data_IF_577078261742
#
_entry.id   IF_577078261742
#
_cell.length_a   1.000
_cell.length_b   1.000
_cell.length_c   1.000
_cell.angle_alpha   90.00
_cell.angle_beta   90.00
_cell.angle_gamma   90.00
#
_symmetry.space_group_name_H-M   'P 1'
#
loop_
_entity.id
_entity.type
_entity.pdbx_description
1 polymer ?
#
# COMPACT_ATOMS: atom_id res chain seq x y z
N UNK A 1 30.29 10.56 2.14
CA UNK A 1 28.94 10.09 2.89
C UNK A 1 28.07 9.03 2.37
N UNK A 2 28.04 8.16 3.10
CA UNK A 2 27.02 7.31 2.64
C UNK A 2 25.84 7.74 2.54
N UNK A 3 25.24 7.92 1.38
CA UNK A 3 24.00 8.92 1.80
C UNK A 3 23.29 7.45 1.89
N UNK A 4 22.54 7.74 2.98
CA UNK A 4 21.45 6.40 3.48
C UNK A 4 20.27 6.69 2.64
N UNK A 5 19.84 5.09 2.60
CA UNK A 5 18.53 4.75 1.37
C UNK A 5 17.11 5.54 1.96
N UNK A 6 16.58 6.29 1.94
CA UNK A 6 15.37 6.60 2.12
C UNK A 6 14.28 5.37 1.54
N UNK A 7 13.17 5.56 1.75
CA UNK A 7 12.29 4.66 1.18
C UNK A 7 10.64 4.90 1.38
N UNK A 8 9.79 4.55 0.20
CA UNK A 8 8.30 4.84 0.53
C UNK A 8 7.80 3.65 0.31
N UNK A 9 6.62 3.84 0.71
CA UNK A 9 5.97 2.36 0.76
C UNK A 9 4.03 2.86 0.58
N UNK A 10 3.52 1.59 0.12
CA UNK A 10 2.29 1.00 -0.43
C UNK A 10 1.95 -0.05 -0.03
N UNK A 11 0.39 -0.05 0.49
CA UNK A 11 -0.03 -1.23 0.66
C UNK A 11 -0.93 -1.90 -0.42
N UNK A 12 -0.85 -3.30 -0.39
CA UNK A 12 -1.96 -3.83 -1.00
C UNK A 12 -2.42 -5.22 -0.47
N UNK A 13 -3.52 -5.77 -1.46
CA UNK A 13 -4.13 -6.48 -0.92
C UNK A 13 -3.77 -7.86 -1.75
N UNK A 14 -4.04 -8.93 -1.26
CA UNK A 14 -3.93 -10.14 -2.07
C UNK A 14 -4.62 -11.24 -1.07
N UNK A 15 -3.75 -12.46 -1.96
CA UNK A 15 -4.62 -13.91 -1.10
C UNK A 15 -3.17 -14.29 -0.62
N UNK A 16 -2.64 -15.25 0.55
CA UNK A 16 -1.89 -16.20 0.19
C UNK A 16 -2.21 -18.13 -0.53
N UNK A 17 -1.26 -18.23 -0.28
CA UNK A 17 -1.92 -20.12 -1.10
C UNK A 17 -2.53 -20.60 -0.26
N UNK A 18 -3.17 -20.35 0.92
CA UNK A 18 -4.56 -21.04 1.28
C UNK A 18 -5.83 -20.09 0.86
N UNK A 19 -5.64 -18.98 0.42
CA UNK A 19 -6.63 -17.99 -0.22
C UNK A 19 -7.17 -17.34 1.09
N UNK A 20 -6.66 -17.28 2.28
CA UNK A 20 -6.30 -16.38 2.52
C UNK A 20 -6.43 -15.03 2.57
N UNK A 21 -7.22 -13.70 3.21
CA UNK A 21 -7.20 -12.44 2.57
C UNK A 21 -5.75 -11.89 3.72
N UNK A 22 -4.41 -11.39 2.78
CA UNK A 22 -3.65 -11.05 3.49
C UNK A 22 -3.39 -9.12 2.75
N UNK A 23 -2.74 -8.82 3.61
CA UNK A 23 -1.86 -7.07 3.46
C UNK A 23 -0.73 -7.24 3.57
N UNK A 24 0.02 -6.87 2.32
CA UNK A 24 1.28 -6.86 2.28
C UNK A 24 1.96 -4.94 1.62
N UNK A 25 2.97 -5.00 2.36
CA UNK A 25 3.52 -3.89 1.98
C UNK A 25 4.51 -3.97 0.96
N UNK A 26 4.90 -2.67 -0.16
CA UNK A 26 5.47 -2.80 -0.85
C UNK A 26 6.14 -1.01 -0.34
N UNK A 27 7.82 -1.92 -0.26
CA UNK A 27 8.94 -1.25 -0.27
C UNK A 27 9.56 -0.52 -1.10
N UNK A 28 10.01 0.57 -1.85
CA UNK A 28 10.61 1.34 -3.00
C UNK A 28 11.48 2.63 -2.56
N UNK A 29 13.07 2.48 -2.89
CA UNK A 29 13.91 3.73 -3.01
C UNK A 29 13.43 4.75 -3.40
N UNK A 30 13.39 5.78 -2.48
CA UNK A 30 13.65 7.31 -3.10
C UNK A 30 14.67 7.69 -3.62
N UNK A 31 14.95 7.89 -5.19
CA UNK A 31 15.95 8.36 -5.74
C UNK A 31 16.21 10.22 -5.80
N UNK A 32 15.05 10.91 -5.73
CA UNK A 32 15.01 12.01 -5.90
C UNK A 32 13.70 12.41 -5.01
N UNK A 33 14.40 13.74 -4.32
CA UNK A 33 13.36 14.38 -3.18
C UNK A 33 12.70 15.80 -3.60
N UNK A 34 11.87 16.20 -3.25
CA UNK A 34 11.42 17.81 -3.05
C UNK A 34 10.48 17.99 -2.30
N UNK A 35 10.43 19.52 -1.88
CA UNK A 35 9.11 19.38 -0.92
C UNK A 35 7.84 19.21 -1.02
N UNK A 36 8.00 19.27 -2.47
CA UNK A 36 6.39 18.48 -2.77
C UNK A 36 5.92 17.34 -3.48
N UNK A 37 6.94 16.59 -3.80
CA UNK A 37 7.47 15.44 -4.65
C UNK A 37 8.53 14.20 -4.45
N UNK A 38 8.26 13.04 -4.52
CA UNK A 38 9.56 12.28 -4.55
C UNK A 38 9.43 11.66 -6.02
N UNK A 39 10.35 10.75 -6.26
CA UNK A 39 10.64 9.99 -7.11
C UNK A 39 11.04 8.68 -6.69
N UNK A 40 10.44 7.25 -6.98
CA UNK A 40 11.06 6.15 -6.38
C UNK A 40 11.38 5.06 -7.18
N UNK A 41 12.08 4.07 -7.09
CA UNK A 41 12.50 2.75 -7.70
C UNK A 41 12.29 1.48 -6.98
N UNK A 42 12.86 0.51 -7.45
CA UNK A 42 12.92 -0.59 -7.05
C UNK A 42 14.19 -0.72 -6.16
N UNK A 43 14.92 -1.18 -5.35
CA UNK A 43 15.99 -1.22 -4.23
C UNK A 43 16.79 -2.08 -4.98
N UNK A 44 17.88 -1.99 -4.98
CA UNK A 44 19.11 -3.14 -5.10
C UNK A 44 19.61 -3.20 -3.52
N UNK A 45 19.29 -4.26 -2.58
CA UNK A 45 19.87 -3.86 -1.46
C UNK A 45 21.60 -4.33 -1.38
N UNK A 46 22.45 -4.90 -2.01
CA UNK A 46 23.53 -5.07 -2.45
C UNK A 46 24.43 -3.54 -3.06
N UNK A 47 23.35 -3.14 -3.70
CA UNK A 47 24.17 -1.50 -3.93
C UNK A 47 24.00 -0.63 -3.10
N UNK A 48 24.98 0.58 -3.34
CA UNK A 48 24.90 1.79 -2.53
C UNK A 48 23.72 2.82 -3.48
N UNK A 49 23.89 3.87 -2.34
CA UNK A 49 22.22 4.84 -2.95
C UNK A 49 22.69 5.56 -4.82
N UNK A 50 24.29 5.58 -4.37
CA UNK A 50 24.77 6.60 -5.33
C UNK A 50 24.92 5.47 -6.68
N UNK A 51 24.77 4.32 -6.56
CA UNK A 51 24.91 2.95 -7.81
C UNK A 51 23.87 2.59 -8.18
N UNK A 52 22.66 2.69 -7.46
CA UNK A 52 21.12 2.68 -7.62
C UNK A 52 21.21 3.88 -8.52
N UNK A 53 21.28 4.71 -7.78
CA UNK A 53 20.99 6.01 -8.77
C UNK A 53 21.27 6.01 -10.03
N UNK A 54 22.95 5.86 -10.17
CA UNK A 54 23.55 5.69 -11.77
C UNK A 54 23.22 4.37 -12.44
N UNK A 55 22.49 3.41 -11.63
CA UNK A 55 22.23 2.47 -12.48
C UNK A 55 20.45 3.18 -13.23
N UNK A 56 19.23 3.46 -12.46
CA UNK A 56 18.12 3.98 -13.13
C UNK A 56 18.38 5.24 -13.99
N UNK A 57 19.05 6.06 -13.96
CA UNK A 57 19.59 7.10 -14.52
C UNK A 57 20.42 7.08 -15.67
N UNK A 58 20.65 6.59 -15.79
CA UNK A 58 22.46 6.09 -16.37
C UNK A 58 22.12 5.56 -17.74
N UNK A 59 23.00 5.49 -18.56
CA UNK A 59 22.78 5.31 -20.11
C UNK A 59 21.98 6.43 -20.80
N UNK A 60 21.82 5.93 -22.12
CA UNK A 60 21.30 6.92 -22.84
C UNK A 60 19.66 6.88 -22.12
N UNK A 61 19.56 8.89 -23.11
CA UNK A 61 17.80 8.50 -23.15
C UNK A 61 16.80 7.30 -23.12
N UNK A 62 16.62 6.73 -24.71
CA UNK A 62 16.14 5.47 -24.60
C UNK A 62 16.35 4.60 -23.35
N UNK A 63 17.33 4.12 -23.07
CA UNK A 63 17.84 2.72 -22.08
C UNK A 63 17.59 3.30 -21.14
N UNK A 64 17.61 5.05 -20.49
CA UNK A 64 16.99 5.57 -19.00
C UNK A 64 15.22 4.42 -18.92
N UNK A 65 15.22 3.68 -17.37
CA UNK A 65 14.52 2.97 -17.40
C UNK A 65 13.08 3.64 -17.31
N UNK A 66 11.95 3.03 -17.77
CA UNK A 66 11.12 3.49 -17.39
C UNK A 66 9.91 3.61 -16.16
N UNK A 67 10.60 2.93 -15.24
CA UNK A 67 10.57 2.31 -14.20
C UNK A 67 10.52 3.15 -12.82
N UNK A 68 11.03 4.70 -13.33
CA UNK A 68 11.05 5.83 -12.27
C UNK A 68 10.08 6.34 -12.57
N UNK A 69 9.16 6.28 -11.19
CA UNK A 69 7.61 7.04 -11.03
C UNK A 69 8.21 7.90 -10.16
N UNK A 70 6.94 9.02 -10.78
CA UNK A 70 7.17 10.35 -9.27
C UNK A 70 5.54 10.12 -8.59
N UNK A 71 5.10 10.36 -7.43
CA UNK A 71 4.96 10.72 -6.50
C UNK A 71 4.37 11.77 -5.20
N UNK A 72 3.55 12.48 -5.35
CA UNK A 72 3.33 13.82 -5.00
C UNK A 72 2.91 13.29 -3.19
N UNK A 73 4.09 14.34 -1.84
CA UNK A 73 3.93 14.26 -0.96
C UNK A 73 2.79 14.27 -0.21
N UNK A 74 2.10 14.16 0.48
CA UNK A 74 0.54 14.35 1.44
C UNK A 74 -0.30 13.88 0.68
N UNK A 75 -0.52 13.11 -0.25
CA UNK A 75 -1.23 13.03 -1.78
C UNK A 75 -2.29 11.90 -0.97
N UNK A 76 -3.51 11.66 -0.45
CA UNK A 76 -4.39 10.76 -0.56
C UNK A 76 -4.21 9.68 -1.92
N UNK A 77 -4.21 10.46 -2.99
CA UNK A 77 -4.50 9.37 -3.93
C UNK A 77 -3.24 9.05 -4.54
N UNK A 78 -1.83 9.85 -4.36
CA UNK A 78 -0.78 8.94 -4.52
C UNK A 78 -0.93 7.52 -4.43
N UNK A 79 0.08 6.77 -5.40
CA UNK A 79 0.50 4.97 -5.31
C UNK A 79 1.31 5.01 -4.06
N UNK A 80 2.04 5.75 -3.85
CA UNK A 80 3.59 5.45 -3.05
C UNK A 80 3.29 6.55 -1.90
N UNK A 81 3.49 6.31 -0.78
CA UNK A 81 3.41 7.24 0.20
C UNK A 81 4.91 7.47 1.28
N UNK A 82 5.38 8.78 1.97
CA UNK A 82 6.61 8.90 2.16
C UNK A 82 6.85 7.81 3.95
N UNK A 83 5.38 7.88 4.63
CA UNK A 83 5.43 7.24 6.22
C UNK A 83 4.63 5.77 5.69
N UNK A 84 4.44 4.69 6.63
CA UNK A 84 3.94 3.32 6.04
C UNK A 84 2.50 4.18 6.75
N UNK A 85 2.41 5.01 7.73
CA UNK A 85 1.15 5.22 8.35
C UNK A 85 0.25 5.97 6.99
N UNK A 86 0.76 7.05 6.74
CA UNK A 86 0.19 7.84 5.15
C UNK A 86 -0.75 6.42 4.33
N UNK A 87 0.55 5.48 3.82
CA UNK A 87 0.46 4.81 3.06
C UNK A 87 -0.68 3.60 3.09
N UNK A 88 -1.16 3.06 4.89
CA UNK A 88 -2.68 2.69 5.14
C UNK A 88 -3.56 3.36 5.26
N UNK A 89 -3.37 5.02 5.48
CA UNK A 89 -4.50 5.84 5.80
C UNK A 89 -4.89 5.13 4.03
N UNK A 90 -3.96 5.56 2.83
CA UNK A 90 -4.65 6.07 1.60
C UNK A 90 -5.02 4.74 1.13
N UNK A 91 -5.02 3.27 1.74
CA UNK A 91 -5.08 2.00 1.35
C UNK A 91 -6.67 1.79 2.09
N UNK A 92 -7.08 2.08 3.27
CA UNK A 92 -8.14 1.96 3.67
C UNK A 92 -9.19 2.57 2.69
N UNK A 93 -8.50 4.03 2.60
CA UNK A 93 -9.84 4.78 1.72
C UNK A 93 -9.95 4.15 0.84
N UNK A 94 -9.15 3.70 0.19
CA UNK A 94 -9.23 2.99 -1.63
C UNK A 94 -10.16 1.46 -1.71
N UNK A 95 -9.96 1.10 -0.29
CA UNK A 95 -10.72 -0.28 -0.24
C UNK A 95 -12.12 0.34 0.20
N UNK A 96 -12.37 1.28 0.95
CA UNK A 96 -13.34 1.56 1.45
C UNK A 96 -14.52 2.33 0.11
N UNK A 97 -13.84 2.61 -0.52
CA UNK A 97 -14.10 3.56 -2.13
C UNK A 97 -14.52 1.87 -3.47
N UNK A 98 -13.66 1.33 -3.35
CA UNK A 98 -13.92 -0.43 -3.42
C UNK A 98 -15.35 -0.72 -3.24
N UNK A 99 -15.60 -1.05 -1.48
CA UNK A 99 -16.35 -1.63 -0.96
C UNK A 99 -18.12 -0.88 -1.73
N UNK A 100 -17.99 0.63 -2.00
CA UNK A 100 -18.81 1.27 -2.42
C UNK A 100 -19.43 0.76 -3.61
N UNK A 101 -18.12 0.59 -4.35
CA UNK A 101 -18.31 0.39 -6.03
C UNK A 101 -18.18 -0.82 -6.64
N UNK A 102 -18.03 -1.94 -6.09
CA UNK A 102 -17.33 -2.76 -7.05
C UNK A 102 -17.88 -4.31 -5.65
N UNK A 103 -18.88 -4.94 -5.91
CA UNK A 103 -19.26 -5.99 -5.44
C UNK A 103 -18.74 -7.12 -5.26
N UNK A 104 -18.37 -7.73 -6.02
CA UNK A 104 -17.05 -8.95 -6.47
C UNK A 104 -15.88 -8.76 -5.14
N UNK A 105 -15.54 -7.96 -4.83
CA UNK A 105 -14.65 -8.06 -4.08
C UNK A 105 -14.88 -7.48 -2.33
N UNK A 106 -16.15 -7.13 -2.35
CA UNK A 106 -16.86 -6.57 -1.00
C UNK A 106 -16.51 -7.65 0.29
N UNK A 107 -16.50 -8.41 -0.08
CA UNK A 107 -16.64 -9.60 1.58
C UNK A 107 -14.90 -9.63 1.71
N UNK A 108 -13.85 -10.01 0.79
CA UNK A 108 -12.97 -10.16 1.03
C UNK A 108 -12.07 -8.43 1.77
N UNK A 109 -12.94 -7.56 1.11
CA UNK A 109 -12.42 -5.92 1.35
C UNK A 109 -12.56 -5.87 2.92
N UNK A 110 -14.02 -6.07 3.19
CA UNK A 110 -14.49 -6.15 4.74
C UNK A 110 -13.82 -7.17 5.67
N UNK A 111 -12.94 -8.39 5.40
CA UNK A 111 -12.77 -9.24 6.71
C UNK A 111 -11.01 -8.36 6.67
N UNK A 112 -10.51 -7.89 5.60
CA UNK A 112 -9.07 -7.23 5.57
C UNK A 112 -9.54 -5.55 7.10
N UNK A 113 -10.75 -4.88 6.59
CA UNK A 113 -10.88 -4.29 7.18
C UNK A 113 -11.35 -4.21 8.86
N UNK A 114 -11.72 -5.39 9.12
CA UNK A 114 -12.44 -6.20 10.34
C UNK A 114 -10.89 -6.14 10.67
N UNK A 115 -9.91 -7.23 10.73
CA UNK A 115 -9.05 -7.73 10.85
C UNK A 115 -7.99 -6.67 11.36
N UNK A 116 -8.02 -5.51 10.59
CA UNK A 116 -7.48 -4.52 11.07
C UNK A 116 -8.11 -3.97 12.27
N UNK A 117 -9.07 -3.66 12.33
CA UNK A 117 -9.75 -2.86 13.62
C UNK A 117 -9.70 -4.11 14.58
N UNK A 118 -9.59 -5.54 14.60
CA UNK A 118 -9.71 -6.28 15.69
C UNK A 118 -8.08 -6.75 16.08
N UNK A 119 -7.22 -6.27 15.21
CA UNK A 119 -5.68 -6.03 15.35
C UNK A 119 -5.36 -4.49 16.44
N UNK A 120 -6.15 -3.72 17.02
CA UNK A 120 -6.42 -2.33 17.01
C UNK A 120 -5.53 -1.44 15.95
N UNK A 121 -5.20 -1.92 15.09
CA UNK A 121 -4.19 -0.76 14.39
C UNK A 121 -5.22 0.61 13.75
N UNK A 122 -6.94 0.19 12.97
CA UNK A 122 -7.78 1.08 13.23
C UNK A 122 -8.42 1.08 14.29
N UNK A 123 -8.79 2.44 14.70
CA UNK A 123 -9.90 2.74 15.72
C UNK A 123 -11.16 4.11 15.10
N UNK A 124 -12.17 3.69 15.10
CA UNK A 124 -13.32 4.73 14.96
C UNK A 124 -13.94 5.36 15.79
N UNK A 125 -13.55 6.69 15.80
CA UNK A 125 -14.09 7.75 16.65
C UNK A 125 -15.24 8.05 16.14
N UNK A 126 -16.56 8.12 16.69
CA UNK A 126 -17.72 8.88 16.36
C UNK A 126 -17.59 10.21 16.89
N UNK A 127 -18.16 11.09 16.43
CA UNK A 127 -18.09 12.40 16.76
C UNK A 127 -19.86 12.87 16.93
N UNK A 128 -19.49 13.69 17.80
CA UNK A 128 -21.68 14.22 18.54
C UNK A 128 -22.36 14.65 17.41
N UNK A 129 -21.82 14.36 15.61
CA UNK A 129 -22.71 14.83 14.85
C UNK A 129 -23.03 13.35 13.98
N UNK A 130 -22.71 12.10 14.42
CA UNK A 130 -22.88 10.93 13.81
C UNK A 130 -21.49 10.83 12.71
N UNK A 131 -20.72 11.62 12.65
CA UNK A 131 -19.63 11.37 11.32
C UNK A 131 -18.51 10.44 12.37
N UNK A 132 -18.50 8.88 11.87
CA UNK A 132 -17.46 8.58 12.00
C UNK A 132 -15.74 9.02 11.70
N UNK A 133 -15.04 9.37 12.39
CA UNK A 133 -13.82 9.62 12.01
C UNK A 133 -12.57 8.86 12.26
N UNK A 134 -11.85 8.29 11.12
CA UNK A 134 -10.76 7.03 11.58
C UNK A 134 -9.84 7.76 12.24
N UNK A 135 -9.14 7.22 13.56
CA UNK A 135 -7.69 7.17 13.59
C UNK A 135 -7.26 6.22 13.17
N UNK A 136 -5.75 6.19 13.15
CA UNK A 136 -4.24 4.93 13.10
C UNK A 136 -4.10 5.11 13.96
N UNK A 137 -4.17 3.67 14.66
CA UNK A 137 -3.55 3.73 16.15
C UNK A 137 -1.92 3.26 16.05
N UNK A 138 -1.30 2.34 15.18
CA UNK A 138 -0.68 1.73 14.99
C UNK A 138 -0.57 1.11 13.59
N UNK A 139 0.50 0.69 12.86
CA UNK A 139 0.85 -0.22 11.87
C UNK A 139 1.20 -1.49 11.92
N UNK A 140 0.60 -2.36 10.91
CA UNK A 140 0.86 -3.84 11.53
C UNK A 140 2.38 -3.90 11.02
N UNK A 141 2.91 -4.95 12.32
CA UNK A 141 4.51 -5.51 12.40
C UNK A 141 4.56 -6.60 10.69
N UNK A 142 5.77 -6.22 10.39
CA UNK A 142 6.18 -7.23 9.77
C UNK A 142 5.76 -6.85 7.86
N UNK A 143 6.16 -7.23 7.08
CA UNK A 143 6.12 -6.87 5.36
C UNK A 143 5.14 -7.55 4.87
N UNK A 144 4.09 -8.75 5.55
CA UNK A 144 2.57 -9.34 5.31
C UNK A 144 1.86 -9.32 6.69
N UNK A 145 0.80 -8.92 6.61
CA UNK A 145 -0.51 -9.18 7.77
C UNK A 145 -1.74 -10.08 7.32
N UNK A 146 -1.75 -11.36 8.24
CA UNK A 146 -2.94 -11.51 8.11
C UNK A 146 -4.22 -11.30 8.06
N UNK A 147 -4.85 -11.07 7.50
CA UNK A 147 -6.12 -10.29 8.04
C UNK A 147 -7.45 -11.00 8.65
N UNK A 148 -7.83 -12.30 8.50
CA UNK A 148 -8.32 -13.27 8.58
C UNK A 148 -7.89 -15.01 8.07
N UNK A 149 -8.07 -15.88 9.48
CA UNK A 149 -7.78 -17.27 9.47
C UNK A 149 -8.41 -18.05 8.60
N UNK A 150 -9.84 -17.67 7.68
CA UNK A 150 -10.30 -18.04 7.04
C UNK A 150 -10.28 -17.39 5.73
N UNK A 151 -10.73 -18.41 5.00
CA UNK A 151 -10.17 -18.13 3.13
C UNK A 151 -11.42 -16.99 2.50
N UNK A 152 -10.95 -16.15 1.97
CA UNK A 152 -11.95 -15.13 1.26
C UNK A 152 -12.41 -15.86 0.31
N UNK A 153 -13.85 -15.33 -0.30
CA UNK A 153 -14.39 -16.00 -1.17
C UNK A 153 -13.82 -16.32 -2.63
N UNK A 154 -13.88 -17.40 -3.26
CA UNK A 154 -13.00 -17.84 -3.81
C UNK A 154 -13.86 -17.43 -5.38
N UNK A 155 -13.12 -16.40 -6.19
CA UNK A 155 -13.82 -15.91 -7.74
C UNK A 155 -14.64 -16.99 -8.82
N UNK A 156 -13.89 -18.16 -8.65
CA UNK A 156 -14.06 -19.50 -9.02
C UNK A 156 -15.61 -20.29 -8.98
N UNK A 157 -16.02 -19.68 -7.35
CA UNK A 157 -16.92 -20.65 -7.03
C UNK A 157 -18.52 -20.04 -7.51
N UNK A 158 -18.38 -18.66 -7.89
CA UNK A 158 -19.68 -18.36 -8.72
C UNK A 158 -19.92 -18.32 -9.50
N UNK A 159 -21.50 -18.19 -10.59
CA UNK A 159 -21.86 -18.47 -11.71
C UNK A 159 -21.20 -17.10 -12.56
N UNK A 160 -20.64 -16.94 -13.03
CA UNK A 160 -20.99 -15.92 -14.32
C UNK A 160 -22.47 -15.15 -14.16
N UNK A 161 -23.06 -13.88 -13.58
CA UNK A 161 -23.73 -12.89 -13.85
C UNK A 161 -24.40 -13.31 -11.94
N UNK A 162 -24.04 -14.19 -11.24
CA UNK A 162 -24.10 -14.48 -9.71
C UNK A 162 -23.63 -13.17 -9.16
N UNK A 163 -23.29 -11.94 -9.67
CA UNK A 163 -22.35 -10.89 -9.21
C UNK A 163 -22.92 -8.80 -9.92
#
# INVERSE_FOLDING_TARGET
MSTEKKYCYRYHDGNDNEGRPIVTIWKRLIIRETDKTFWHVEDFPHMSFEQVVSYWTGGRKEDQKRYIKRCAKGADRSQYHYTKEEALKAFIYRKRFQLKRISLTAETVSLILTGLKDAGHITYITDQHGFQKRNIASVPEGECFVAADEPGPIASTYMWGEY
#
